data_IF_681271253711
#
_entry.id   IF_681271253711
#
_cell.length_a   1.000
_cell.length_b   1.000
_cell.length_c   1.000
_cell.angle_alpha   90.00
_cell.angle_beta   90.00
_cell.angle_gamma   90.00
#
_symmetry.space_group_name_H-M   'P 1'
#
loop_
_entity.id
_entity.type
_entity.pdbx_description
1 polymer ?
#
# COMPACT_ATOMS: atom_id res chain seq x y z
N UNK A 1 0.33 -4.44 -18.84
CA UNK A 1 1.41 -4.70 -18.40
C UNK A 1 1.38 -4.46 -16.81
N UNK A 2 2.80 -4.42 -16.37
CA UNK A 2 3.33 -4.16 -14.86
C UNK A 2 2.03 -4.60 -14.20
N UNK A 3 1.89 -4.26 -12.59
CA UNK A 3 1.44 -4.83 -11.86
C UNK A 3 -0.24 -4.83 -12.16
N UNK A 4 -0.63 -4.77 -13.28
CA UNK A 4 -2.41 -4.95 -13.50
C UNK A 4 -2.27 -6.39 -13.60
N UNK A 5 -1.49 -6.81 -13.90
CA UNK A 5 -1.03 -8.31 -14.50
C UNK A 5 -0.33 -9.28 -12.76
N UNK A 6 -1.59 -9.97 -12.38
CA UNK A 6 -2.03 -11.05 -11.39
C UNK A 6 -0.76 -12.35 -11.27
N UNK A 7 -0.04 -12.11 -12.53
CA UNK A 7 1.07 -13.16 -12.40
C UNK A 7 2.17 -12.65 -12.34
N UNK A 8 2.54 -11.31 -11.84
CA UNK A 8 3.50 -10.90 -10.76
C UNK A 8 3.71 -10.78 -9.84
N UNK A 9 2.62 -11.33 -9.03
CA UNK A 9 2.44 -11.88 -7.66
C UNK A 9 3.43 -13.02 -7.48
N UNK A 10 3.25 -14.08 -8.53
CA UNK A 10 3.84 -15.44 -8.33
C UNK A 10 5.76 -15.02 -8.57
N UNK A 11 5.79 -14.08 -10.02
CA UNK A 11 7.50 -13.34 -9.87
C UNK A 11 7.82 -12.97 -9.33
N UNK A 12 7.05 -11.94 -7.79
CA UNK A 12 7.39 -11.15 -6.95
C UNK A 12 7.78 -12.23 -5.89
N UNK A 13 7.16 -13.41 -5.51
CA UNK A 13 7.25 -14.24 -4.37
C UNK A 13 8.49 -14.91 -4.66
N UNK A 14 8.50 -15.61 -5.91
CA UNK A 14 10.13 -16.34 -6.33
C UNK A 14 11.52 -15.30 -6.27
N UNK A 15 11.34 -14.22 -6.93
CA UNK A 15 12.01 -13.06 -6.09
C UNK A 15 12.67 -12.87 -4.78
N UNK A 16 11.54 -12.63 -3.67
CA UNK A 16 11.86 -12.54 -2.77
C UNK A 16 12.27 -13.54 -1.69
N UNK A 17 11.85 -14.51 -2.52
CA UNK A 17 12.58 -16.13 -1.76
C UNK A 17 13.78 -16.10 -1.48
N UNK A 18 14.50 -15.85 -2.87
CA UNK A 18 15.85 -15.97 -3.05
C UNK A 18 16.30 -14.82 -2.18
N UNK A 19 16.37 -14.00 -2.25
CA UNK A 19 16.70 -12.70 -1.43
C UNK A 19 16.35 -12.91 -0.37
N UNK A 20 15.70 -13.22 0.46
CA UNK A 20 15.36 -13.51 2.00
C UNK A 20 16.42 -14.90 2.31
N UNK A 21 16.54 -15.70 1.60
CA UNK A 21 17.53 -16.85 1.53
C UNK A 21 19.16 -16.45 1.64
N UNK A 22 18.99 -15.85 0.61
CA UNK A 22 20.53 -15.22 0.27
C UNK A 22 21.16 -14.14 1.28
N UNK A 23 20.49 -13.49 1.98
CA UNK A 23 20.71 -12.39 2.98
C UNK A 23 20.11 -12.44 4.18
N UNK A 24 19.85 -13.57 4.49
CA UNK A 24 19.46 -14.10 5.93
C UNK A 24 20.73 -14.47 6.74
N UNK A 25 20.32 -13.45 7.91
CA UNK A 25 21.23 -13.29 9.21
C UNK A 25 22.30 -11.96 8.90
N UNK A 26 22.17 -11.59 7.80
CA UNK A 26 22.51 -10.15 7.06
C UNK A 26 21.75 -9.56 6.96
N UNK A 27 20.80 -8.99 6.61
CA UNK A 27 19.67 -8.12 6.39
C UNK A 27 18.43 -8.30 7.42
N UNK A 28 18.36 -7.80 8.33
CA UNK A 28 16.83 -8.04 9.41
C UNK A 28 15.70 -7.23 9.27
N UNK A 29 16.20 -5.92 8.22
CA UNK A 29 14.64 -4.94 8.24
C UNK A 29 14.77 -4.48 6.59
N UNK A 30 13.59 -5.07 6.19
CA UNK A 30 12.86 -5.13 4.84
C UNK A 30 11.84 -4.34 4.33
N UNK A 31 11.79 -3.25 3.00
CA UNK A 31 10.92 -3.20 2.92
C UNK A 31 10.36 -3.65 1.71
N UNK A 32 8.71 -4.23 0.91
CA UNK A 32 8.52 -4.54 0.13
C UNK A 32 8.62 -3.80 -1.18
N UNK A 33 7.57 -2.48 -0.69
CA UNK A 33 7.65 -1.64 -2.01
C UNK A 33 7.68 -0.53 -1.56
N UNK A 34 8.15 0.98 -2.20
CA UNK A 34 8.20 2.46 -1.90
C UNK A 34 7.04 2.77 -2.41
N UNK A 35 6.41 3.59 -1.85
CA UNK A 35 4.83 4.33 -1.67
C UNK A 35 3.73 3.97 -2.70
N UNK A 36 3.39 3.04 -2.59
CA UNK A 36 2.47 1.86 -3.08
C UNK A 36 0.94 3.26 -2.94
N UNK A 37 0.74 4.03 -2.15
CA UNK A 37 -0.03 4.59 -2.34
C UNK A 37 -0.39 5.90 -3.59
N UNK A 38 1.30 5.98 -3.82
CA UNK A 38 1.31 7.08 -5.15
C UNK A 38 0.95 6.63 -6.28
N UNK A 39 0.34 5.08 -6.59
CA UNK A 39 -0.08 4.87 -7.35
C UNK A 39 -1.03 5.55 -8.01
N UNK A 40 -2.31 5.84 -7.19
CA UNK A 40 -3.17 6.36 -7.45
C UNK A 40 -2.58 8.25 -8.08
N UNK A 41 -1.83 8.91 -7.98
CA UNK A 41 -1.05 10.03 -8.61
C UNK A 41 -0.36 9.82 -9.58
N UNK A 42 0.26 9.31 -9.76
CA UNK A 42 1.56 8.72 -10.32
C UNK A 42 2.15 7.01 -10.83
N UNK A 43 0.74 6.81 -11.61
CA UNK A 43 0.25 5.42 -11.97
C UNK A 43 1.62 4.79 -12.34
N UNK A 44 2.32 5.13 -13.47
CA UNK A 44 3.92 4.86 -13.82
C UNK A 44 4.92 4.47 -13.12
N UNK A 45 5.20 5.61 -12.48
CA UNK A 45 6.34 5.81 -11.63
C UNK A 45 5.80 4.88 -10.41
N UNK A 46 4.68 4.59 -9.84
CA UNK A 46 4.21 3.39 -8.70
C UNK A 46 3.86 2.41 -9.15
N UNK A 47 3.37 1.99 -10.32
CA UNK A 47 3.05 0.66 -10.63
C UNK A 47 3.13 -0.04 -12.01
N UNK A 48 4.05 1.10 -12.96
CA UNK A 48 4.44 0.76 -14.00
C UNK A 48 2.95 0.64 -15.37
N UNK A 49 2.07 1.20 -14.75
CA UNK A 49 0.78 1.55 -15.55
C UNK A 49 1.22 2.45 -16.91
N UNK A 50 0.90 1.77 -17.68
CA UNK A 50 0.46 3.05 -18.89
C UNK A 50 -1.15 2.38 -19.36
N UNK A 51 -1.94 3.24 -19.53
CA UNK A 51 -2.97 3.75 -19.54
C UNK A 51 -3.15 4.17 -21.33
N UNK A 52 -4.09 2.73 -21.95
CA UNK A 52 -5.02 2.54 -22.94
C UNK A 52 -5.77 4.01 -23.32
N UNK A 53 -5.65 4.72 -24.90
CA UNK A 53 -6.78 5.55 -24.82
C UNK A 53 -8.65 5.10 -24.47
N UNK A 54 -9.01 5.38 -23.99
CA UNK A 54 -10.40 4.77 -23.41
C UNK A 54 -10.31 3.27 -22.21
N UNK A 55 -8.86 3.52 -21.70
CA UNK A 55 -9.48 2.95 -20.39
C UNK A 55 -9.79 3.45 -19.03
N UNK A 56 -10.11 2.92 -18.24
CA UNK A 56 -10.89 3.56 -17.00
C UNK A 56 -9.52 3.08 -15.98
N UNK A 57 -8.72 4.80 -16.13
CA UNK A 57 -7.67 4.47 -15.58
C UNK A 57 -7.69 4.31 -13.34
N UNK A 58 -8.81 4.74 -12.81
CA UNK A 58 -9.27 4.34 -11.25
C UNK A 58 -9.55 2.32 -11.33
N UNK A 59 -9.90 1.96 -12.50
CA UNK A 59 -9.70 0.19 -12.20
C UNK A 59 -8.70 -0.02 -12.78
N UNK A 60 -7.73 0.21 -13.24
CA UNK A 60 -6.30 -0.02 -13.63
C UNK A 60 -5.70 0.41 -12.48
N UNK A 61 -5.49 1.30 -11.76
CA UNK A 61 -4.96 1.86 -10.84
C UNK A 61 -5.39 1.15 -9.51
N UNK A 62 -6.23 0.74 -8.84
CA UNK A 62 -6.75 0.09 -8.19
C UNK A 62 -6.96 -1.50 -7.94
N UNK A 63 -6.57 -1.95 -9.69
CA UNK A 63 -5.83 -3.37 -9.72
C UNK A 63 -4.56 -3.65 -9.15
N UNK A 64 -3.88 -2.40 -9.53
CA UNK A 64 -2.27 -2.85 -9.91
C UNK A 64 -1.79 -2.34 -7.95
N UNK A 65 -2.57 -2.10 -7.47
CA UNK A 65 -2.24 -1.12 -5.84
C UNK A 65 -2.57 -2.64 -4.78
N UNK A 66 -3.79 -3.22 -5.52
CA UNK A 66 -4.40 -4.49 -4.84
C UNK A 66 -3.47 -6.03 -4.80
N UNK A 67 -3.02 -5.91 -6.30
CA UNK A 67 -1.83 -6.86 -6.27
C UNK A 67 -0.65 -6.39 -5.65
N UNK A 68 -0.01 -5.34 -5.96
CA UNK A 68 1.44 -4.87 -4.96
C UNK A 68 1.09 -5.25 -3.45
N UNK A 69 -0.08 -4.59 -2.76
CA UNK A 69 -0.89 -4.90 -1.37
C UNK A 69 -1.01 -7.06 -0.92
N UNK A 70 -1.44 -7.38 -2.30
CA UNK A 70 -1.83 -9.23 -1.98
C UNK A 70 0.36 -9.43 -2.18
N UNK A 71 0.70 -9.13 -2.98
CA UNK A 71 2.37 -9.25 -3.38
C UNK A 71 3.39 -8.75 -1.74
N UNK A 72 2.98 -7.48 -1.52
CA UNK A 72 3.64 -7.38 -0.41
C UNK A 72 3.15 -8.31 0.70
N UNK A 73 2.27 -8.78 1.28
CA UNK A 73 1.66 -9.62 2.08
C UNK A 73 2.14 -10.87 2.08
N UNK A 74 2.65 -11.51 0.65
CA UNK A 74 2.91 -12.66 0.67
C UNK A 74 4.84 -12.73 1.22
N UNK A 75 5.22 -11.65 0.44
CA UNK A 75 6.68 -11.08 1.29
C UNK A 75 7.30 -11.01 2.45
N UNK A 76 6.28 -10.65 3.33
CA UNK A 76 6.06 -10.40 4.40
C UNK A 76 5.87 -12.04 5.44
N UNK A 77 5.14 -12.75 5.02
CA UNK A 77 4.87 -14.02 4.86
C UNK A 77 6.09 -14.86 4.67
N UNK A 78 6.88 -15.00 3.65
CA UNK A 78 7.85 -15.64 3.23
C UNK A 78 8.94 -15.25 4.28
N UNK A 79 9.00 -14.14 3.88
CA UNK A 79 10.40 -13.47 5.13
C UNK A 79 10.26 -13.92 6.18
N UNK A 80 9.38 -14.27 7.11
CA UNK A 80 9.14 -14.70 8.56
C UNK A 80 8.98 -16.51 8.25
N UNK A 81 8.71 -17.37 7.37
CA UNK A 81 9.29 -18.41 7.19
C UNK A 81 10.48 -18.64 6.79
N UNK A 82 11.23 -17.35 6.01
CA UNK A 82 12.88 -18.02 6.40
C UNK A 82 13.52 -17.41 7.70
N UNK A 83 13.15 -16.78 8.04
CA UNK A 83 13.96 -16.05 9.30
C UNK A 83 12.36 -15.30 10.30
N UNK A 84 12.35 -15.94 11.67
CA UNK A 84 11.18 -14.79 12.15
C UNK A 84 11.77 -13.87 12.62
N UNK A 85 13.15 -13.16 12.76
CA UNK A 85 13.83 -12.10 12.89
C UNK A 85 13.24 -11.44 12.24
N UNK A 86 13.18 -11.24 10.89
CA UNK A 86 12.81 -10.12 9.64
C UNK A 86 12.07 -9.52 10.43
N UNK A 87 12.24 -8.09 10.29
CA UNK A 87 11.54 -7.15 10.08
C UNK A 87 10.72 -6.29 8.70
N UNK A 88 9.58 -6.64 8.31
CA UNK A 88 8.91 -6.02 7.11
C UNK A 88 7.84 -5.06 6.80
N UNK A 89 8.37 -3.87 6.50
CA UNK A 89 7.86 -2.75 6.36
C UNK A 89 7.24 -2.76 4.82
N UNK A 90 6.37 -1.29 5.06
CA UNK A 90 6.50 -1.09 3.29
C UNK A 90 6.37 0.66 3.66
N UNK A 91 7.03 1.10 2.75
CA UNK A 91 7.71 2.44 2.54
C UNK A 91 5.95 3.45 1.83
N UNK A 92 5.63 4.56 2.62
CA UNK A 92 4.30 5.39 2.41
C UNK A 92 4.95 6.77 2.11
N UNK A 93 4.41 7.06 0.86
CA UNK A 93 4.27 8.48 0.82
C UNK A 93 3.07 9.31 1.82
N UNK A 94 3.45 10.13 2.87
CA UNK A 94 2.84 10.62 4.31
C UNK A 94 3.17 11.87 4.43
N UNK A 95 2.51 12.74 3.98
CA UNK A 95 2.70 14.32 3.93
C UNK A 95 1.28 14.91 4.94
N UNK A 96 2.48 15.87 5.66
CA UNK A 96 1.51 16.73 6.69
C UNK A 96 0.92 17.98 5.61
N UNK A 97 -0.31 18.25 5.62
CA UNK A 97 -0.68 18.56 4.71
C UNK A 97 -1.78 19.72 5.35
N UNK A 98 -1.06 21.16 5.67
CA UNK A 98 -1.49 22.30 6.36
C UNK A 98 -2.79 22.93 5.55
N UNK A 99 -3.49 23.81 6.06
CA UNK A 99 -4.41 24.66 5.24
C UNK A 99 -3.38 25.80 4.73
N UNK A 100 -3.36 26.57 3.66
CA UNK A 100 -2.91 27.69 3.53
C UNK A 100 -3.74 28.64 4.09
N UNK A 101 -4.35 28.71 4.29
CA UNK A 101 -4.88 29.93 5.18
C UNK A 101 -6.23 29.18 6.33
N UNK A 102 -6.23 30.10 7.15
CA UNK A 102 -7.68 30.01 7.84
C UNK A 102 -9.12 29.85 7.69
N UNK A 103 -9.18 30.40 6.58
CA UNK A 103 -10.59 30.02 5.39
C UNK A 103 -11.42 28.93 5.74
N UNK A 104 -12.28 28.48 5.53
CA UNK A 104 -12.63 26.77 5.81
C UNK A 104 -12.38 25.79 4.41
N UNK A 105 -12.58 26.79 3.44
CA UNK A 105 -12.43 25.81 2.17
C UNK A 105 -10.96 25.34 2.23
N UNK A 106 -10.36 26.19 2.62
CA UNK A 106 -8.61 25.66 2.71
C UNK A 106 -8.08 25.03 4.07
N UNK A 107 -8.74 24.98 4.84
CA UNK A 107 -8.99 24.11 6.23
C UNK A 107 -9.62 22.52 5.27
N UNK A 108 -10.85 22.70 4.88
CA UNK A 108 -11.47 21.74 4.56
C UNK A 108 -10.86 20.50 3.09
N UNK A 109 -9.98 21.69 2.18
CA UNK A 109 -8.89 20.55 1.32
C UNK A 109 -7.76 20.43 1.79
N UNK A 110 -7.31 20.84 3.07
CA UNK A 110 -5.93 20.29 3.72
C UNK A 110 -6.76 18.85 4.16
N UNK A 111 -7.84 18.99 5.15
CA UNK A 111 -8.21 17.86 5.76
C UNK A 111 -9.01 16.60 4.48
N UNK A 112 -9.42 17.06 3.75
CA UNK A 112 -9.81 16.12 2.35
C UNK A 112 -8.41 15.24 1.62
N UNK A 113 -7.27 15.97 1.43
CA UNK A 113 -6.18 15.58 1.17
C UNK A 113 -5.79 14.40 2.07
N UNK A 114 -5.18 14.99 3.55
CA UNK A 114 -5.07 14.37 4.21
C UNK A 114 -5.29 12.55 4.92
N UNK A 115 -7.08 13.00 4.03
CA UNK A 115 -7.25 11.76 4.49
C UNK A 115 -7.93 10.25 3.11
N UNK A 116 -7.24 11.51 2.39
CA UNK A 116 -7.49 10.07 1.18
C UNK A 116 -6.10 9.68 0.64
N UNK A 117 -4.73 10.41 1.54
CA UNK A 117 -3.44 10.03 0.90
C UNK A 117 -3.39 8.83 2.49
N UNK A 118 -3.35 9.07 3.20
CA UNK A 118 -3.52 7.91 4.07
C UNK A 118 -3.81 7.37 4.66
N UNK A 119 -6.03 6.99 4.71
CA UNK A 119 -6.58 6.24 4.93
C UNK A 119 -6.40 5.05 3.95
N UNK A 120 -6.07 5.00 2.49
CA UNK A 120 -6.31 4.05 1.76
C UNK A 120 -4.97 3.33 2.35
N UNK A 121 -3.97 3.65 2.59
CA UNK A 121 -3.05 2.39 2.75
C UNK A 121 -3.33 2.11 4.20
N UNK A 122 -3.18 2.58 4.97
CA UNK A 122 -3.69 2.24 6.63
C UNK A 122 -4.60 1.62 6.78
N UNK A 123 -6.28 1.39 6.07
CA UNK A 123 -7.02 0.39 6.23
C UNK A 123 -6.79 -0.75 5.71
N UNK A 124 -5.89 -0.75 4.63
CA UNK A 124 -5.86 -2.38 3.79
C UNK A 124 -4.33 -3.02 3.95
N UNK A 125 -3.47 -2.39 4.31
CA UNK A 125 -2.11 -2.81 4.46
C UNK A 125 -1.66 -3.46 6.14
N UNK A 126 -2.48 -2.40 7.08
CA UNK A 126 -2.28 -3.04 8.56
C UNK A 126 -3.21 -4.06 8.92
N UNK A 127 -4.33 -4.16 8.01
CA UNK A 127 -5.96 -4.69 9.14
C UNK A 127 -5.47 -6.51 9.07
N UNK A 128 -4.56 -6.70 10.09
CA UNK A 128 -4.40 -7.90 10.68
C UNK A 128 -6.29 -8.46 11.11
N UNK A 129 -6.64 -9.19 11.16
CA UNK A 129 -8.15 -9.96 11.44
C UNK A 129 -8.73 -9.24 12.81
N UNK A 130 -7.73 -9.13 13.44
CA UNK A 130 -8.24 -8.46 15.27
C UNK A 130 -8.38 -6.21 15.33
N UNK A 131 -7.70 -5.98 13.52
CA UNK A 131 -7.81 -4.52 13.69
C UNK A 131 -8.79 -4.20 12.72
N UNK A 132 -9.44 -5.61 11.84
CA UNK A 132 -10.68 -4.99 11.30
C UNK A 132 -11.62 -5.21 12.02
N UNK A 133 -11.94 -6.04 13.38
CA UNK A 133 -13.38 -6.21 14.16
C UNK A 133 -13.08 -4.60 14.98
N UNK A 134 -12.16 -4.14 15.58
CA UNK A 134 -12.62 -2.72 15.87
C UNK A 134 -12.65 -1.66 14.81
N UNK A 135 -12.44 -1.68 13.68
CA UNK A 135 -12.55 -0.34 12.81
C UNK A 135 -14.64 -0.79 12.37
N UNK A 136 -14.49 -2.25 12.07
CA UNK A 136 -16.04 -2.08 11.88
C UNK A 136 -17.15 -1.77 13.14
N UNK A 137 -16.23 -1.87 14.61
CA UNK A 137 -17.63 -1.63 15.79
C UNK A 137 -17.36 0.35 16.13
N UNK A 138 -16.27 0.69 15.49
CA UNK A 138 -16.15 1.93 15.74
C UNK A 138 -17.13 3.39 14.34
N UNK A 139 -17.41 2.39 13.72
CA UNK A 139 -18.30 2.96 12.65
C UNK A 139 -20.23 2.56 13.02
N UNK A 140 -20.36 1.89 14.20
CA UNK A 140 -21.77 1.26 13.98
C UNK A 140 -22.17 2.81 15.27
N UNK A 141 -21.02 3.17 15.97
CA UNK A 141 -21.16 4.53 17.16
C UNK A 141 -21.29 5.47 16.81
N UNK A 142 -21.22 6.08 15.51
CA UNK A 142 -21.27 7.80 14.89
C UNK A 142 -22.58 7.79 14.28
N UNK A 143 -23.69 7.49 14.10
CA UNK A 143 -24.82 7.51 13.33
C UNK A 143 -26.17 6.72 14.16
N UNK A 144 -26.15 8.13 15.74
CA UNK A 144 -27.90 7.89 16.33
C UNK A 144 -27.41 8.86 17.08
#
# INVERSE_FOLDING_TARGET
GAWRNRTLIELYKRLVTVLFNRYRGLVRWWITFNEMNMILHRPFMGAGIVLEPGENAREAEYRAAHNELVASAWATKIAHEVDPENKVGCMLAAGSYYPYSCRPEDVRAAQVTRRTSSSWTCRRAVATPATRSRCSSARASTWA
#
